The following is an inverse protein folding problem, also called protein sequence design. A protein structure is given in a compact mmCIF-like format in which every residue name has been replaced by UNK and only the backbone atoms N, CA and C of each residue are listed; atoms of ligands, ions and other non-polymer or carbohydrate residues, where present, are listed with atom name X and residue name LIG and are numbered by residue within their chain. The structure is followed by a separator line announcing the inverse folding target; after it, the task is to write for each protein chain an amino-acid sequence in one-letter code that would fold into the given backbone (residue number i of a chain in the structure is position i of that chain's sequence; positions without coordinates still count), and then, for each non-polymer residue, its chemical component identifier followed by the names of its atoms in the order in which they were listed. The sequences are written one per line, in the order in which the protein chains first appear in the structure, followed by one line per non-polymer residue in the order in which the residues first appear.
data_IF_716125107526
#
_entry.id   IF_716125107526
#
_cell.length_a   1.000
_cell.length_b   1.000
_cell.length_c   1.000
_cell.angle_alpha   90.00
_cell.angle_beta   90.00
_cell.angle_gamma   90.00
#
_symmetry.space_group_name_H-M   'P 1'
#
loop_
_entity.id
_entity.type
_entity.pdbx_description
1 polymer ?
#
# COMPACT_ATOMS: atom_id res chain seq x y z
N UNK A 1 -33.28 10.12 -14.40
CA UNK A 1 -33.69 8.41 -14.17
C UNK A 1 -32.17 8.06 -13.88
N UNK A 2 -31.37 7.55 -13.51
CA UNK A 2 -30.72 6.87 -13.43
C UNK A 2 -30.64 5.50 -13.91
N UNK A 3 -29.99 5.25 -14.86
CA UNK A 3 -30.66 3.84 -15.41
C UNK A 3 -30.54 2.70 -14.38
N UNK A 4 -31.15 1.68 -13.99
CA UNK A 4 -31.26 0.74 -12.87
C UNK A 4 -29.72 -0.21 -12.91
N UNK A 5 -29.21 -0.14 -14.22
CA UNK A 5 -27.80 -0.92 -14.23
C UNK A 5 -27.07 -0.19 -13.46
N UNK A 6 -26.95 0.93 -13.44
CA UNK A 6 -25.09 1.71 -13.14
C UNK A 6 -25.50 1.51 -11.20
N UNK A 7 -26.73 1.56 -10.71
CA UNK A 7 -27.05 1.49 -9.44
C UNK A 7 -26.28 0.45 -8.70
N UNK A 8 -26.07 -0.79 -10.12
CA UNK A 8 -25.99 -2.56 -9.76
C UNK A 8 -24.61 -2.27 -9.13
N UNK A 9 -23.71 -1.59 -9.69
CA UNK A 9 -22.49 -1.77 -9.98
C UNK A 9 -21.84 -0.93 -9.03
N UNK A 10 -22.45 -0.32 -8.54
CA UNK A 10 -21.88 0.51 -7.17
C UNK A 10 -22.61 0.13 -5.72
N UNK A 11 -23.54 -1.49 -5.78
CA UNK A 11 -23.69 -2.20 -4.74
C UNK A 11 -23.55 -3.22 -4.82
N UNK A 12 -22.94 -3.55 -5.73
CA UNK A 12 -22.61 -4.87 -5.05
C UNK A 12 -20.67 -5.22 -4.67
N UNK A 13 -21.31 -5.53 -3.24
CA UNK A 13 -19.56 -5.79 -2.43
C UNK A 13 -18.87 -5.60 -2.88
N UNK A 14 -17.40 -5.51 -3.26
CA UNK A 14 -16.48 -6.17 -3.67
C UNK A 14 -15.67 -7.16 -3.80
N UNK A 15 -16.72 -8.62 -3.33
CA UNK A 15 -16.49 -9.58 -2.91
C UNK A 15 -15.88 -10.75 -4.47
N UNK A 16 -14.58 -10.49 -4.54
CA UNK A 16 -13.93 -11.42 -5.81
C UNK A 16 -13.15 -10.77 -6.10
N UNK A 17 -12.15 -9.29 -6.46
CA UNK A 17 -11.29 -9.29 -7.19
C UNK A 17 -10.02 -8.90 -6.69
N UNK A 18 -9.04 -9.00 -6.78
CA UNK A 18 -7.87 -8.13 -6.30
C UNK A 18 -7.39 -7.29 -6.57
N UNK A 19 -6.71 -6.14 -5.58
CA UNK A 19 -6.61 -5.07 -5.68
C UNK A 19 -4.91 -4.71 -6.02
N UNK A 20 -5.11 -3.60 -7.30
CA UNK A 20 -3.87 -3.40 -7.58
C UNK A 20 -2.77 -2.46 -6.53
N UNK A 21 -1.53 -3.15 -6.40
CA UNK A 21 -0.96 -1.74 -5.12
C UNK A 21 -0.81 -0.54 -5.36
N UNK A 22 -1.07 0.37 -4.61
CA UNK A 22 -0.98 1.42 -4.58
C UNK A 22 0.26 1.88 -5.71
N UNK A 23 0.22 2.89 -6.09
CA UNK A 23 1.53 3.71 -7.17
C UNK A 23 2.59 4.57 -6.25
N UNK A 24 3.84 3.89 -6.24
CA UNK A 24 4.82 4.74 -5.58
C UNK A 24 5.00 6.20 -6.36
N UNK A 25 4.09 7.08 -5.21
CA UNK A 25 3.75 8.66 -4.87
C UNK A 25 3.92 8.69 -3.06
N UNK A 26 4.19 10.33 -3.12
CA UNK A 26 4.45 10.78 -2.00
C UNK A 26 3.08 10.59 -1.98
N UNK A 27 2.30 9.88 -0.59
CA UNK A 27 0.80 10.25 0.08
C UNK A 27 0.81 11.62 1.33
N UNK A 28 1.88 11.88 1.48
CA UNK A 28 2.08 13.14 2.31
C UNK A 28 2.72 14.02 1.63
N UNK A 29 3.10 14.88 1.92
CA UNK A 29 3.82 16.22 1.62
C UNK A 29 5.12 15.78 1.51
N UNK A 30 5.77 16.13 0.05
CA UNK A 30 7.18 15.84 -0.22
C UNK A 30 8.12 16.47 0.77
N UNK A 31 7.61 17.45 0.90
CA UNK A 31 8.49 18.54 2.20
C UNK A 31 8.28 18.07 3.56
N UNK A 32 7.38 17.37 4.18
CA UNK A 32 7.55 16.78 4.91
C UNK A 32 8.66 15.25 5.03
N UNK A 33 8.20 14.80 4.05
CA UNK A 33 9.11 13.50 3.82
C UNK A 33 10.80 13.67 3.84
N UNK A 34 10.62 14.99 2.97
CA UNK A 34 12.15 15.24 2.64
C UNK A 34 12.64 15.60 4.05
N UNK A 35 11.60 16.49 4.82
CA UNK A 35 12.50 16.99 6.28
C UNK A 35 12.44 15.50 7.42
N UNK A 36 11.37 14.84 6.98
CA UNK A 36 11.82 13.71 8.29
C UNK A 36 13.64 12.52 7.56
N UNK A 37 13.93 12.56 6.24
CA UNK A 37 15.15 12.67 5.89
C UNK A 37 16.34 13.27 6.37
N UNK A 38 16.09 14.28 6.12
CA UNK A 38 17.11 15.41 7.09
C UNK A 38 17.00 14.79 8.76
N UNK A 39 16.00 14.89 9.63
CA UNK A 39 16.96 14.36 10.64
C UNK A 39 16.64 13.01 11.09
N UNK A 40 16.47 11.80 10.52
CA UNK A 40 16.73 10.73 10.54
C UNK A 40 17.23 9.97 9.57
N UNK A 41 17.70 10.65 8.71
CA UNK A 41 18.62 9.88 7.56
C UNK A 41 18.07 9.14 6.64
N UNK A 42 18.73 9.32 5.51
CA UNK A 42 18.30 8.63 4.25
C UNK A 42 16.92 6.60 4.46
N UNK A 43 18.44 6.22 5.40
CA UNK A 43 18.34 5.02 5.55
C UNK A 43 16.50 4.47 6.48
N UNK A 44 15.92 5.61 6.72
CA UNK A 44 14.84 5.44 6.94
C UNK A 44 13.91 4.85 6.07
N UNK A 45 13.97 5.11 4.21
CA UNK A 45 13.16 4.56 4.06
C UNK A 45 13.16 3.15 3.37
N UNK A 46 14.39 2.59 3.95
CA UNK A 46 14.79 1.31 4.44
C UNK A 46 13.92 0.70 4.87
N UNK A 47 14.70 1.02 6.57
CA UNK A 47 13.92 0.18 7.43
C UNK A 47 13.04 0.48 8.11
N UNK A 48 11.60 1.79 7.83
CA UNK A 48 10.15 2.09 8.23
C UNK A 48 9.65 2.17 6.63
N UNK A 49 9.08 0.74 6.39
CA UNK A 49 8.32 0.14 5.35
C UNK A 49 7.02 1.13 5.02
N UNK A 50 6.07 1.27 5.90
CA UNK A 50 5.33 2.17 6.11
C UNK A 50 5.66 3.50 5.44
N UNK A 51 6.41 4.08 5.87
CA UNK A 51 7.65 5.59 5.33
C UNK A 51 7.55 5.49 4.14
N UNK A 52 8.78 4.67 4.13
CA UNK A 52 9.32 4.28 2.77
C UNK A 52 8.48 4.03 1.35
N UNK A 53 7.63 3.56 1.48
CA UNK A 53 6.69 2.71 1.03
C UNK A 53 5.64 3.12 0.35
N UNK A 54 4.71 3.10 1.23
CA UNK A 54 3.62 3.62 1.88
C UNK A 54 3.05 5.47 1.74
N UNK A 55 3.85 6.49 2.29
CA UNK A 55 3.75 7.97 3.00
C UNK A 55 5.11 8.48 2.03
N UNK A 56 5.81 8.04 1.86
CA UNK A 56 7.61 8.75 0.94
C UNK A 56 7.90 8.14 0.04
N UNK A 57 6.78 7.16 -0.43
CA UNK A 57 8.13 6.74 -1.74
C UNK A 57 8.51 7.27 -3.29
N UNK A 58 7.77 8.21 -3.46
CA UNK A 58 8.98 9.12 -4.35
C UNK A 58 10.23 9.84 -4.10
N UNK A 59 9.96 10.30 -2.70
CA UNK A 59 10.81 10.84 -2.54
C UNK A 59 11.88 9.91 -2.00
N UNK A 60 11.49 8.82 -1.45
CA UNK A 60 12.25 7.75 -1.27
C UNK A 60 13.14 7.02 -2.19
N UNK A 61 12.29 6.90 -3.64
CA UNK A 61 12.83 6.44 -4.38
C UNK A 61 14.01 7.57 -4.89
N UNK A 62 13.74 8.34 -4.99
CA UNK A 62 14.76 9.56 -5.63
C UNK A 62 15.85 9.72 -4.77
N UNK A 63 15.91 9.89 -3.68
CA UNK A 63 16.77 9.52 -2.45
C UNK A 63 18.07 8.68 -2.89
N UNK A 64 17.20 7.19 -2.65
CA UNK A 64 17.70 5.97 -3.38
C UNK A 64 18.37 5.64 -4.62
N UNK A 65 18.16 6.63 -5.63
CA UNK A 65 18.40 7.05 -6.89
C UNK A 65 17.44 5.48 -8.16
N UNK A 66 16.62 4.92 -7.01
CA UNK A 66 15.37 4.15 -7.80
C UNK A 66 14.66 4.87 -9.11
N UNK A 67 14.55 3.57 -9.95
CA UNK A 67 13.78 4.59 -10.98
C UNK A 67 12.13 4.01 -10.64
N UNK A 68 11.38 5.47 -11.06
CA UNK A 68 9.85 4.58 -11.56
C UNK A 68 9.52 4.84 -12.54
N UNK A 69 8.49 3.81 -12.96
CA UNK A 69 8.33 3.98 -14.62
C UNK A 69 6.75 4.72 -14.79
N UNK A 70 6.06 4.97 -15.55
CA UNK A 70 5.34 5.41 -15.97
C UNK A 70 3.86 5.28 -15.17
N UNK A 71 4.19 3.99 -14.56
CA UNK A 71 2.89 3.31 -13.81
C UNK A 71 2.68 3.66 -12.76
N UNK A 72 3.74 4.53 -11.98
CA UNK A 72 4.44 4.52 -10.70
C UNK A 72 4.53 2.82 -10.03
N UNK A 73 5.63 2.19 -10.60
CA UNK A 73 5.81 1.27 -9.98
C UNK A 73 7.64 1.04 -10.30
N UNK A 74 8.24 0.10 -9.58
CA UNK A 74 9.79 0.00 -9.42
C UNK A 74 9.85 -1.64 -9.03
N UNK A 75 11.20 -1.95 -9.40
CA UNK A 75 11.60 -3.47 -9.06
C UNK A 75 12.82 -3.19 -8.12
N UNK A 76 12.60 -4.16 -6.55
CA UNK A 76 12.69 -4.24 -5.92
C UNK A 76 14.08 -4.42 -5.31
N UNK A 77 14.81 -3.61 -4.99
CA UNK A 77 16.26 -2.76 -4.69
C UNK A 77 16.81 -1.96 -3.52
N UNK A 78 17.76 -2.86 -3.28
CA UNK A 78 18.45 -1.82 -2.62
C UNK A 78 18.00 -1.86 -1.23
N UNK A 79 17.29 -3.13 -1.01
CA UNK A 79 16.17 -3.39 0.39
C UNK A 79 15.21 -2.18 0.37
N UNK A 80 15.08 -1.57 -0.67
CA UNK A 80 13.34 -0.89 -0.89
C UNK A 80 12.73 -1.64 -1.88
N UNK A 81 11.51 -2.31 -1.07
CA UNK A 81 10.47 -3.20 -1.85
C UNK A 81 8.98 -2.47 -2.31
N UNK A 82 9.11 -3.02 -3.68
CA UNK A 82 7.31 -2.23 -3.81
C UNK A 82 6.13 -3.11 -3.68
N UNK A 83 6.51 -4.34 -3.25
CA UNK A 83 5.06 -5.16 -2.57
C UNK A 83 5.92 -5.31 -1.18
N UNK A 84 4.27 -5.75 -0.12
CA UNK A 84 4.90 -5.79 1.06
C UNK A 84 5.43 -7.40 1.16
N UNK A 85 6.85 -7.10 2.34
CA UNK A 85 7.65 -7.99 2.56
C UNK A 85 6.83 -9.39 3.21
N UNK A 86 5.41 -9.69 3.35
CA UNK A 86 4.41 -10.23 3.57
C UNK A 86 3.99 -11.26 2.62
N UNK A 87 4.28 -10.62 1.11
CA UNK A 87 4.07 -11.27 -0.05
C UNK A 87 5.19 -12.73 -0.28
N UNK A 88 4.88 -13.55 -0.69
CA UNK A 88 3.44 -13.77 -1.96
C UNK A 88 2.10 -14.48 -0.83
N UNK A 89 2.96 -15.00 0.01
CA UNK A 89 2.00 -15.43 0.81
C UNK A 89 0.51 -14.97 1.15
N UNK A 90 0.57 -13.55 1.62
CA UNK A 90 -0.77 -12.76 2.04
C UNK A 90 -1.67 -13.99 2.97
N UNK A 91 -1.45 -14.17 3.80
CA UNK A 91 -1.82 -15.63 4.71
C UNK A 91 -2.38 -14.59 6.03
N UNK A 92 -2.03 -13.65 6.62
CA UNK A 92 -2.49 -12.98 7.57
C UNK A 92 -1.50 -11.10 7.12
N UNK A 93 -3.07 -10.49 7.50
CA UNK A 93 -2.50 -9.08 7.52
C UNK A 93 -1.43 -8.58 8.89
N UNK A 94 -0.63 -7.55 8.61
CA UNK A 94 0.53 -7.17 9.10
C UNK A 94 0.11 -7.10 10.70
N UNK A 95 0.89 -7.58 11.66
CA UNK A 95 1.35 -7.85 12.65
C UNK A 95 1.89 -6.70 13.48
N UNK A 96 1.74 -6.12 14.66
CA UNK A 96 1.96 -4.93 15.57
C UNK A 96 3.48 -5.71 16.35
N UNK A 97 3.84 -4.72 16.78
CA UNK A 97 5.13 -4.93 17.77
C UNK A 97 4.58 -6.36 19.13
N UNK A 98 3.31 -6.41 19.35
CA UNK A 98 3.22 -6.84 20.42
C UNK A 98 2.77 -8.57 20.01
N UNK A 99 2.78 -8.83 18.27
CA UNK A 99 2.16 -9.35 18.32
C UNK A 99 0.75 -10.16 17.97
N UNK A 100 -0.04 -8.67 18.04
CA UNK A 100 -1.64 -8.79 17.37
C UNK A 100 -1.61 -8.52 16.11
N UNK A 101 -2.56 -9.15 15.44
CA UNK A 101 -3.15 -9.41 14.25
C UNK A 101 -4.05 -8.09 13.65
N UNK A 102 -3.36 -7.39 13.05
CA UNK A 102 -4.75 -6.24 12.43
C UNK A 102 -5.75 -6.72 11.87
N UNK A 103 -5.98 -8.07 11.65
CA UNK A 103 -6.83 -8.72 10.44
C UNK A 103 -8.59 -8.08 11.47
N UNK A 104 -8.73 -8.26 12.61
CA UNK A 104 -10.13 -7.89 13.28
C UNK A 104 -9.83 -6.34 12.80
N UNK A 105 -9.46 -5.36 12.97
CA UNK A 105 -9.39 -3.55 12.64
C UNK A 105 -9.97 -3.43 11.15
N UNK A 106 -9.28 -4.59 10.05
CA UNK A 106 -9.17 -4.62 8.99
C UNK A 106 -10.62 -4.91 8.32
N UNK A 107 -10.79 -6.26 8.99
CA UNK A 107 -12.45 -6.46 8.50
C UNK A 107 -13.53 -5.18 9.18
N UNK A 108 -13.65 -4.87 9.64
CA UNK A 108 -14.37 -3.50 10.28
C UNK A 108 -14.66 -2.44 9.84
N UNK A 109 -13.15 -2.04 9.37
CA UNK A 109 -13.39 -0.81 8.68
C UNK A 109 -13.22 -1.12 7.44
N UNK A 110 -13.24 -2.08 6.54
CA UNK A 110 -13.22 -2.82 4.96
C UNK A 110 -14.56 -2.92 5.19
N UNK A 111 -15.67 -3.23 5.84
CA UNK A 111 -17.07 -3.43 6.15
C UNK A 111 -17.72 -2.43 6.25
N UNK A 112 -17.25 -1.11 7.33
CA UNK A 112 -17.65 0.34 7.72
C UNK A 112 -17.72 0.98 6.09
N UNK A 113 -16.41 0.96 5.51
CA UNK A 113 -16.28 2.10 4.24
C UNK A 113 -16.49 1.20 2.77
N UNK A 114 -17.46 -0.17 2.88
CA UNK A 114 -17.23 -1.11 1.51
C UNK A 114 -16.18 -1.63 0.94
N UNK A 115 -15.48 -1.28 1.70
CA UNK A 115 -13.95 -1.69 0.74
C UNK A 115 -13.27 -0.59 0.21
N UNK A 116 -13.76 0.71 0.13
CA UNK A 116 -12.99 1.75 -0.33
C UNK A 116 -11.75 1.83 0.27
N UNK A 117 -11.50 1.95 1.27
CA UNK A 117 -10.40 2.04 2.43
C UNK A 117 -8.92 1.26 1.92
N UNK A 118 -9.58 0.11 1.07
CA UNK A 118 -8.03 -0.94 0.48
C UNK A 118 -7.51 -0.29 -0.52
N UNK A 119 -7.81 0.91 -1.27
CA UNK A 119 -7.07 1.62 -2.12
C UNK A 119 -6.28 2.67 -1.71
N UNK A 120 -6.58 2.70 -0.03
CA UNK A 120 -5.33 3.41 0.80
C UNK A 120 -4.72 3.11 1.48
N UNK A 121 -2.83 3.84 1.22
CA UNK A 121 -1.78 3.26 1.34
C UNK A 121 -1.59 2.78 2.41
N UNK A 122 -2.25 3.31 3.61
CA UNK A 122 -2.16 2.72 5.15
C UNK A 122 -3.13 0.87 5.42
N UNK A 123 -3.94 0.93 4.40
CA UNK A 123 -4.80 -0.04 4.11
C UNK A 123 -3.90 -1.29 3.55
N UNK A 124 -3.10 -1.09 2.52
CA UNK A 124 -2.59 -2.13 1.91
C UNK A 124 -1.18 -2.50 2.52
N UNK A 125 -0.49 -1.78 3.72
CA UNK A 125 0.37 -1.85 4.49
C UNK A 125 0.02 -2.75 5.71
N UNK A 126 -1.61 -2.84 6.59
CA UNK A 126 -2.00 -3.13 7.41
C UNK A 126 -2.75 -4.01 6.78
N UNK A 127 -2.95 -3.96 6.01
CA UNK A 127 -4.16 -5.20 5.48
C UNK A 127 -4.50 -5.52 4.12
N UNK A 128 -3.29 -6.04 3.77
CA UNK A 128 -2.74 -6.42 2.69
C UNK A 128 -3.58 -7.99 2.15
N UNK A 129 -3.87 -8.99 3.19
CA UNK A 129 -4.94 -9.83 2.76
C UNK A 129 -6.36 -9.63 3.12
N UNK A 130 -6.83 -8.89 4.61
CA UNK A 130 -8.41 -8.12 4.08
C UNK A 130 -8.64 -7.78 2.81
N UNK A 131 -8.00 -6.98 2.13
CA UNK A 131 -8.01 -6.03 1.44
C UNK A 131 -7.28 -6.91 -0.37
N UNK A 132 -6.73 -8.11 0.02
CA UNK A 132 -6.53 -8.71 -1.13
C UNK A 132 -5.61 -8.11 -2.28
N UNK A 133 -4.82 -7.62 -1.83
CA UNK A 133 -3.62 -6.78 -2.48
C UNK A 133 -3.03 -7.52 -3.46
N UNK A 134 -2.79 -7.66 -4.61
CA UNK A 134 -2.09 -8.21 -5.38
C UNK A 134 -0.27 -8.58 -4.98
N UNK A 135 -0.06 -9.36 -4.85
CA UNK A 135 1.75 -9.62 -4.72
C UNK A 135 2.11 -10.42 -5.98
N UNK A 136 3.45 -10.04 -6.39
CA UNK A 136 4.20 -10.80 -7.15
C UNK A 136 5.23 -9.72 -7.62
N UNK A 137 5.82 -10.34 -9.05
CA UNK A 137 6.73 -9.28 -9.62
C UNK A 137 5.70 -8.48 -10.76
N UNK A 138 6.33 -7.70 -11.71
CA UNK A 138 5.55 -7.65 -12.42
C UNK A 138 5.32 -8.15 -13.26
N UNK A 139 4.31 -9.56 -13.93
CA UNK A 139 4.42 -10.27 -15.45
C UNK A 139 4.26 -9.67 -16.46
N UNK A 140 4.96 -8.45 -17.19
CA UNK A 140 5.35 -8.64 -18.52
C UNK A 140 3.77 -8.42 -19.40
#
# INVERSE_FOLDING_TARGET
MVPRKILAFLLRGFNGQWIEPVKCLDYISSSICSGILKVYGEDRCRIDFLFGRYQCCWTCAATLGIPIDSLGRFNDQQGFYFYHPGCPNNVRDAIDALGSSSTQWCMHWKEKNNGMNCYEPLFQYKCYKTCRVKCGAFSD
#
